data_IF_065482884544
#
_entry.id   IF_065482884544
#
_cell.length_a   1.000
_cell.length_b   1.000
_cell.length_c   1.000
_cell.angle_alpha   90.00
_cell.angle_beta   90.00
_cell.angle_gamma   90.00
#
_symmetry.space_group_name_H-M   'P 1'
#
loop_
_entity.id
_entity.type
_entity.pdbx_description
1 polymer ?
#
# COMPACT_ATOMS: atom_id res chain seq x y z
N UNK A 1 17.44 22.76 -1.95
CA UNK A 1 17.06 21.73 -2.41
C UNK A 1 17.89 20.55 -2.80
N UNK A 2 17.64 19.29 -2.86
CA UNK A 2 17.95 18.15 -3.48
C UNK A 2 17.67 18.33 -4.85
N UNK A 3 18.16 17.42 -5.50
CA UNK A 3 18.10 16.88 -6.81
C UNK A 3 18.25 15.46 -7.26
N UNK A 4 17.02 15.29 -7.51
CA UNK A 4 16.70 13.36 -8.12
C UNK A 4 16.65 13.69 -10.23
N UNK A 5 17.27 12.65 -10.44
CA UNK A 5 17.35 12.38 -11.93
C UNK A 5 15.46 11.69 -11.89
N UNK A 6 14.74 12.27 -12.55
CA UNK A 6 13.62 11.80 -12.88
C UNK A 6 13.20 11.47 -14.07
N UNK A 7 12.60 10.11 -14.42
CA UNK A 7 12.84 9.79 -15.78
C UNK A 7 11.52 10.69 -16.71
N UNK A 8 12.25 11.36 -17.70
CA UNK A 8 10.79 11.95 -18.53
C UNK A 8 10.77 11.12 -19.98
N UNK A 9 9.50 11.29 -20.12
CA UNK A 9 9.09 9.99 -21.98
C UNK A 9 9.29 11.38 -22.77
N UNK A 10 9.60 11.40 -24.08
CA UNK A 10 10.03 12.16 -24.90
C UNK A 10 9.16 11.20 -25.85
N UNK A 11 8.63 11.95 -27.43
CA UNK A 11 7.84 11.00 -28.60
C UNK A 11 8.98 11.72 -29.54
N UNK A 12 9.29 10.49 -30.34
CA UNK A 12 10.16 11.18 -31.51
C UNK A 12 9.75 10.01 -32.44
N UNK A 13 9.85 10.45 -33.89
CA UNK A 13 9.91 9.61 -34.83
C UNK A 13 11.13 9.05 -35.84
N UNK A 14 11.42 7.94 -36.61
CA UNK A 14 12.65 7.36 -36.96
C UNK A 14 12.35 7.49 -38.27
N UNK A 15 13.03 8.36 -39.36
CA UNK A 15 12.80 9.15 -40.57
C UNK A 15 14.50 8.74 -41.03
N UNK A 16 14.63 7.86 -42.07
CA UNK A 16 15.57 7.74 -42.93
C UNK A 16 17.02 7.24 -41.39
N UNK A 17 16.68 6.51 -40.41
CA UNK A 17 17.65 6.67 -39.25
C UNK A 17 18.03 7.08 -38.36
N UNK A 18 17.42 8.39 -38.66
CA UNK A 18 17.51 9.65 -37.81
C UNK A 18 16.27 10.01 -36.67
N UNK A 19 16.50 10.14 -35.35
CA UNK A 19 15.30 10.76 -34.82
C UNK A 19 14.98 12.27 -34.89
N UNK A 20 13.54 12.23 -35.14
CA UNK A 20 13.16 13.41 -35.26
C UNK A 20 11.91 13.20 -33.80
N UNK A 21 12.48 14.29 -33.24
CA UNK A 21 11.36 14.84 -31.84
C UNK A 21 10.48 15.49 -31.93
N UNK A 22 9.39 15.47 -31.01
CA UNK A 22 8.05 15.98 -31.36
C UNK A 22 7.87 17.36 -31.55
N UNK A 23 9.07 18.22 -30.73
CA UNK A 23 8.84 19.77 -31.22
C UNK A 23 10.09 19.93 -32.45
N UNK A 24 10.39 19.09 -33.23
CA UNK A 24 11.17 19.21 -35.00
C UNK A 24 10.24 18.66 -35.79
N UNK A 25 8.50 17.94 -35.31
CA UNK A 25 8.01 17.07 -36.28
C UNK A 25 7.09 18.34 -36.87
N UNK A 26 6.79 17.94 -38.12
CA UNK A 26 6.20 18.90 -38.83
C UNK A 26 4.60 18.44 -38.63
N UNK A 27 3.60 19.28 -39.00
CA UNK A 27 2.23 18.85 -38.24
C UNK A 27 1.38 17.66 -39.07
N UNK A 28 1.66 17.20 -40.11
CA UNK A 28 1.08 16.05 -40.72
C UNK A 28 2.31 15.03 -39.68
N UNK A 29 3.26 15.03 -38.96
CA UNK A 29 4.08 13.94 -38.63
C UNK A 29 3.15 14.00 -37.35
N UNK A 30 3.10 15.46 -36.62
CA UNK A 30 2.04 15.15 -34.90
C UNK A 30 0.82 14.62 -35.69
N UNK A 31 0.43 14.52 -36.44
CA UNK A 31 -0.90 14.24 -36.57
C UNK A 31 -0.84 12.53 -36.94
N UNK A 32 0.08 12.07 -37.56
CA UNK A 32 0.16 10.47 -37.71
C UNK A 32 0.67 9.86 -36.55
N UNK A 33 -0.44 9.74 -34.96
CA UNK A 33 0.67 8.84 -33.89
C UNK A 33 0.49 7.56 -34.49
N UNK A 34 0.74 6.74 -35.29
CA UNK A 34 0.66 5.68 -35.61
C UNK A 34 2.21 5.37 -35.92
N UNK A 35 3.00 6.17 -36.23
CA UNK A 35 4.63 6.44 -36.36
C UNK A 35 5.38 6.90 -34.87
N UNK A 36 4.57 7.27 -33.97
CA UNK A 36 5.03 8.01 -32.36
C UNK A 36 5.69 6.55 -32.08
N UNK A 37 7.05 7.01 -31.52
CA UNK A 37 7.85 6.04 -30.43
C UNK A 37 8.27 6.63 -29.46
N UNK A 38 7.76 6.40 -28.34
CA UNK A 38 8.15 6.66 -27.27
C UNK A 38 9.39 6.35 -26.43
N UNK A 39 10.46 7.46 -26.31
CA UNK A 39 11.56 7.37 -25.40
C UNK A 39 11.91 7.70 -23.73
N UNK A 40 12.62 7.12 -22.80
CA UNK A 40 13.07 7.75 -21.58
C UNK A 40 14.18 8.60 -21.36
N UNK A 41 14.18 9.60 -20.89
CA UNK A 41 15.38 10.48 -20.37
C UNK A 41 15.38 10.45 -19.23
N UNK A 42 16.15 10.86 -18.47
CA UNK A 42 16.51 11.31 -17.20
C UNK A 42 17.01 13.34 -17.12
N UNK A 43 16.23 13.46 -16.47
CA UNK A 43 16.17 15.00 -16.13
C UNK A 43 16.67 15.40 -14.58
N UNK A 44 17.78 16.18 -13.91
CA UNK A 44 17.65 16.69 -12.81
C UNK A 44 16.39 17.16 -12.31
N UNK A 45 15.52 16.92 -11.22
CA UNK A 45 14.55 17.96 -10.93
C UNK A 45 14.80 18.32 -9.67
N UNK A 46 14.64 19.23 -9.01
CA UNK A 46 14.57 19.98 -7.53
C UNK A 46 13.21 18.90 -6.57
N UNK A 47 13.77 18.37 -5.87
CA UNK A 47 13.46 17.85 -4.98
C UNK A 47 13.61 19.04 -3.66
N UNK A 48 11.97 18.97 -3.05
CA UNK A 48 12.11 19.37 -1.25
C UNK A 48 11.57 18.96 -0.78
N UNK A 49 12.28 18.68 0.70
CA UNK A 49 11.21 18.11 1.82
C UNK A 49 10.21 18.98 2.18
N UNK A 50 9.34 18.05 2.87
CA UNK A 50 7.61 18.49 2.99
C UNK A 50 7.49 19.72 3.85
N UNK A 51 8.93 19.86 5.12
CA UNK A 51 8.73 20.50 5.98
C UNK A 51 8.88 21.96 5.02
N UNK A 52 9.53 21.91 4.17
CA UNK A 52 10.11 23.47 2.86
C UNK A 52 9.01 23.70 2.02
N UNK A 53 7.90 22.89 1.97
CA UNK A 53 6.72 23.14 1.54
C UNK A 53 5.51 24.24 2.57
N UNK A 54 4.86 25.22 1.61
CA UNK A 54 3.72 26.02 2.42
C UNK A 54 2.96 25.49 1.30
N UNK A 55 1.43 25.23 2.15
CA UNK A 55 0.53 25.36 1.37
C UNK A 55 0.13 26.64 1.24
N UNK A 56 -0.71 27.18 -0.02
CA UNK A 56 -1.15 28.74 -0.58
C UNK A 56 -2.39 29.08 0.27
N UNK A 57 -3.16 28.31 1.37
CA UNK A 57 -4.02 28.85 2.29
C UNK A 57 -3.29 28.93 3.55
N UNK A 58 -1.95 28.58 4.07
CA UNK A 58 -1.29 28.80 5.40
C UNK A 58 -1.67 27.36 5.80
N UNK A 59 -2.49 26.20 5.70
CA UNK A 59 -2.53 25.27 6.43
C UNK A 59 -1.00 24.48 6.50
N UNK A 60 -1.24 23.86 7.27
CA UNK A 60 -0.12 23.19 7.94
C UNK A 60 0.17 21.56 6.26
N UNK A 61 1.08 21.67 5.55
CA UNK A 61 1.37 20.85 4.18
C UNK A 61 1.99 19.30 4.84
N UNK A 62 2.37 19.48 5.71
CA UNK A 62 2.46 18.11 6.48
C UNK A 62 1.18 17.40 6.84
N UNK A 63 0.13 18.02 7.39
CA UNK A 63 -0.68 17.77 7.95
C UNK A 63 -1.91 17.10 6.61
N UNK A 64 -1.79 17.36 5.99
CA UNK A 64 -2.77 17.31 4.75
C UNK A 64 -2.39 16.18 3.63
N UNK A 65 -1.04 15.60 4.05
CA UNK A 65 -0.68 14.64 3.44
C UNK A 65 -0.34 13.31 4.38
N UNK A 66 -0.76 13.51 5.51
CA UNK A 66 -1.38 12.39 6.80
C UNK A 66 -2.59 12.22 6.28
N UNK A 67 -3.02 11.36 5.53
CA UNK A 67 -4.79 11.34 5.60
C UNK A 67 -6.01 10.92 7.43
N UNK A 68 -5.98 11.97 7.68
CA UNK A 68 -6.86 11.63 8.79
C UNK A 68 -7.90 10.80 8.29
N UNK A 69 -7.67 9.49 8.23
CA UNK A 69 -8.96 8.41 8.30
C UNK A 69 -10.31 8.24 8.83
N UNK A 70 -9.74 9.24 10.06
CA UNK A 70 -10.70 9.52 10.80
C UNK A 70 -11.14 7.83 12.03
N UNK A 71 -11.86 7.93 12.76
CA UNK A 71 -11.85 6.69 13.88
C UNK A 71 -13.63 6.40 13.37
N UNK A 72 -14.36 6.06 12.47
CA UNK A 72 -15.57 5.61 12.45
C UNK A 72 -14.97 4.13 12.90
N UNK A 73 -14.52 3.65 12.70
CA UNK A 73 -14.13 2.13 12.53
C UNK A 73 -13.41 1.42 13.66
N UNK A 74 -13.74 2.58 14.98
CA UNK A 74 -12.73 2.01 16.69
C UNK A 74 -13.37 0.82 17.04
N UNK A 75 -14.51 0.18 16.83
CA UNK A 75 -14.78 -0.84 17.04
C UNK A 75 -14.89 -1.97 16.45
N UNK A 76 -14.48 -2.19 15.26
CA UNK A 76 -13.87 -3.31 14.31
C UNK A 76 -12.39 -2.99 14.50
N UNK A 77 -11.83 -2.03 15.07
CA UNK A 77 -10.56 -2.53 15.15
C UNK A 77 -9.87 -2.77 16.89
N UNK A 78 -10.95 -2.48 17.55
CA UNK A 78 -11.16 -3.06 19.08
C UNK A 78 -11.04 -4.34 18.66
N UNK A 79 -12.69 -4.94 18.34
CA UNK A 79 -12.87 -5.98 18.11
C UNK A 79 -12.06 -7.24 17.29
N UNK A 80 -11.27 -6.54 16.13
CA UNK A 80 -10.33 -7.02 15.35
C UNK A 80 -9.03 -7.83 16.59
N UNK A 81 -8.81 -6.83 17.65
CA UNK A 81 -7.42 -6.54 18.13
C UNK A 81 -7.82 -7.84 19.30
N UNK A 82 -8.54 -7.91 19.90
CA UNK A 82 -9.38 -9.33 20.85
C UNK A 82 -9.07 -10.62 20.19
N UNK A 83 -9.98 -10.76 18.79
CA UNK A 83 -10.11 -11.67 17.90
C UNK A 83 -8.68 -12.16 17.51
N UNK A 84 -7.80 -11.34 17.12
CA UNK A 84 -6.24 -11.64 17.07
C UNK A 84 -5.46 -12.64 17.91
N UNK A 85 -6.43 -12.13 19.26
CA UNK A 85 -4.92 -11.84 20.43
C UNK A 85 -5.72 -13.50 20.93
N UNK A 86 -7.04 -13.31 20.97
CA UNK A 86 -7.33 -14.84 22.02
C UNK A 86 -7.64 -15.85 20.85
N UNK A 87 -7.53 -15.83 19.67
CA UNK A 87 -7.66 -16.74 18.76
C UNK A 87 -6.64 -17.48 17.76
N UNK A 88 -5.20 -16.48 17.92
CA UNK A 88 -4.08 -16.24 16.75
C UNK A 88 -3.40 -16.39 17.89
N UNK A 89 -3.28 -16.06 19.21
CA UNK A 89 -2.11 -15.65 20.16
C UNK A 89 -1.38 -15.22 19.74
N UNK A 90 -1.47 -13.41 19.21
CA UNK A 90 -1.02 -12.84 18.82
C UNK A 90 -1.10 -12.09 19.90
N UNK A 91 0.00 -11.37 20.64
CA UNK A 91 0.06 -10.12 21.50
C UNK A 91 -0.43 -8.86 20.83
N UNK A 92 -1.26 -7.82 20.77
CA UNK A 92 -1.67 -6.40 20.47
C UNK A 92 -1.03 -4.98 21.11
N UNK A 93 0.39 -4.27 21.15
CA UNK A 93 0.46 -3.44 21.50
C UNK A 93 0.64 -1.99 21.00
N UNK A 94 0.00 -1.66 21.76
CA UNK A 94 -0.41 0.25 21.17
C UNK A 94 0.94 0.67 21.90
N UNK A 95 1.77 1.54 20.78
CA UNK A 95 3.09 1.88 21.28
C UNK A 95 3.43 3.24 20.46
N UNK A 96 4.27 4.08 21.15
CA UNK A 96 4.67 5.39 20.00
C UNK A 96 6.28 4.48 19.79
N UNK A 97 7.21 3.51 20.02
CA UNK A 97 8.22 2.81 19.47
C UNK A 97 8.17 1.60 18.42
N UNK A 98 7.72 2.31 17.38
CA UNK A 98 7.53 1.30 16.54
C UNK A 98 8.70 1.80 15.56
N UNK A 99 9.85 2.46 15.57
CA UNK A 99 11.02 2.92 14.74
C UNK A 99 10.56 3.81 13.47
N UNK A 100 9.34 4.48 13.66
CA UNK A 100 8.66 4.98 11.99
C UNK A 100 7.50 4.47 11.54
N UNK A 101 7.90 3.27 12.12
CA UNK A 101 6.46 2.53 11.49
C UNK A 101 5.03 2.51 11.64
N UNK A 102 4.30 2.69 11.04
CA UNK A 102 2.83 2.32 11.77
C UNK A 102 2.54 1.43 12.36
N UNK A 103 2.94 -0.05 12.43
CA UNK A 103 2.69 -1.18 12.48
C UNK A 103 4.51 -1.92 12.27
N UNK A 104 4.18 -3.04 13.33
CA UNK A 104 5.71 -3.83 13.23
C UNK A 104 5.11 -5.41 13.56
N UNK A 105 4.64 -6.43 12.93
CA UNK A 105 4.85 -7.67 13.28
C UNK A 105 6.13 -8.54 13.64
N UNK A 106 6.32 -9.02 14.56
CA UNK A 106 7.63 -10.02 15.25
C UNK A 106 7.41 -11.17 15.57
N UNK A 107 6.33 -12.08 15.07
CA UNK A 107 6.06 -13.25 15.05
C UNK A 107 5.63 -13.56 16.68
N UNK A 108 4.14 -13.44 16.72
CA UNK A 108 3.53 -13.75 17.89
C UNK A 108 3.51 -12.58 18.63
N UNK A 109 3.46 -11.47 18.26
CA UNK A 109 3.38 -9.49 19.03
C UNK A 109 3.46 -9.12 18.15
N UNK A 110 2.43 -7.94 17.69
CA UNK A 110 2.38 -7.08 16.68
C UNK A 110 2.31 -5.57 17.64
N UNK A 111 3.28 -4.47 16.85
CA UNK A 111 3.21 -3.37 17.45
C UNK A 111 2.06 -2.48 16.80
N UNK A 112 1.52 -1.54 17.63
CA UNK A 112 0.71 -0.72 16.25
C UNK A 112 1.10 0.85 17.40
N UNK A 113 1.35 2.03 16.27
CA UNK A 113 1.42 3.17 16.45
C UNK A 113 0.67 3.67 17.02
N UNK A 114 0.18 4.35 18.60
CA UNK A 114 -0.98 4.73 19.11
C UNK A 114 -0.99 5.91 18.86
N UNK A 115 -0.34 6.75 18.46
CA UNK A 115 -0.84 8.14 18.03
C UNK A 115 -1.76 8.30 16.41
N UNK A 116 -2.15 7.16 15.99
CA UNK A 116 -2.61 7.26 14.43
C UNK A 116 -4.23 7.25 14.89
N UNK A 117 -4.62 7.62 13.83
CA UNK A 117 -6.64 7.40 14.56
C UNK A 117 -7.13 5.70 13.94
N UNK A 118 -8.03 5.52 14.72
CA UNK A 118 -8.46 4.45 14.38
C UNK A 118 -8.73 3.39 13.01
N UNK A 119 -8.81 4.18 12.07
CA UNK A 119 -9.11 3.59 10.74
C UNK A 119 -7.89 3.45 10.14
N UNK A 120 -6.78 4.05 10.22
CA UNK A 120 -5.26 3.81 10.23
C UNK A 120 -4.92 2.61 10.96
N UNK A 121 -5.40 2.74 12.44
CA UNK A 121 -5.13 1.28 12.73
C UNK A 121 -5.12 0.01 12.72
N UNK A 122 -6.73 0.18 11.99
CA UNK A 122 -7.37 -1.17 12.11
C UNK A 122 -6.82 -1.43 10.60
N UNK A 123 -6.22 -0.54 9.29
CA UNK A 123 -5.45 -0.93 8.13
C UNK A 123 -3.98 -1.53 8.44
N UNK A 124 -3.40 -0.70 9.82
CA UNK A 124 -2.07 -1.52 9.91
C UNK A 124 -2.14 -3.01 10.67
N UNK A 125 -3.50 -3.24 11.24
CA UNK A 125 -3.64 -4.16 11.81
C UNK A 125 -3.95 -5.38 11.17
N UNK A 126 -4.37 -4.92 10.60
CA UNK A 126 -4.98 -5.81 8.91
C UNK A 126 -3.64 -6.22 7.90
N UNK A 127 -2.93 -5.52 8.34
CA UNK A 127 -1.66 -5.51 7.45
C UNK A 127 -0.31 -6.48 8.15
N UNK A 128 -0.42 -5.96 9.35
CA UNK A 128 0.74 -6.94 10.51
C UNK A 128 0.03 -8.51 10.81
N UNK A 129 -1.06 -8.48 10.32
CA UNK A 129 -1.84 -10.06 10.54
C UNK A 129 -1.85 -10.61 9.48
N UNK A 130 -1.82 -10.05 8.74
CA UNK A 130 -0.95 -11.05 7.02
C UNK A 130 0.02 -11.06 7.34
N UNK A 131 0.95 -10.53 7.51
CA UNK A 131 2.58 -11.32 7.93
C UNK A 131 2.47 -11.61 8.51
N UNK A 132 1.83 -11.49 9.88
CA UNK A 132 2.17 -12.78 11.32
C UNK A 132 1.63 -14.04 10.02
N UNK A 133 0.51 -14.47 9.74
CA UNK A 133 -0.40 -15.44 8.92
C UNK A 133 0.72 -15.84 7.90
N UNK A 134 1.11 -15.43 6.60
CA UNK A 134 1.84 -15.44 6.16
C UNK A 134 3.41 -15.60 5.81
N UNK A 135 3.96 -15.03 6.73
CA UNK A 135 5.38 -14.88 7.03
C UNK A 135 5.98 -14.99 8.05
N UNK A 136 5.23 -15.57 9.12
CA UNK A 136 5.70 -16.23 10.73
C UNK A 136 5.39 -17.25 10.88
N UNK A 137 4.13 -18.09 10.06
CA UNK A 137 3.51 -19.47 10.56
C UNK A 137 4.51 -20.35 10.45
N UNK A 138 4.17 -21.64 10.50
CA UNK A 138 4.63 -22.80 10.01
C UNK A 138 4.83 -22.98 9.03
N UNK A 139 4.24 -22.56 8.22
CA UNK A 139 3.51 -22.67 6.86
C UNK A 139 4.31 -21.73 6.06
N UNK A 140 4.97 -20.88 6.54
CA UNK A 140 5.84 -19.59 6.41
C UNK A 140 6.56 -19.66 4.78
N UNK A 141 6.42 -19.42 3.55
CA UNK A 141 7.79 -19.28 2.74
C UNK A 141 8.30 -18.03 2.32
N UNK A 142 8.55 -17.61 3.89
CA UNK A 142 9.46 -16.20 3.47
C UNK A 142 11.29 -16.32 3.50
N UNK A 143 11.87 -17.81 3.21
CA UNK A 143 13.25 -17.77 3.16
C UNK A 143 12.86 -17.89 1.68
N UNK A 144 11.65 -17.70 0.80
CA UNK A 144 11.34 -18.51 -0.81
C UNK A 144 11.14 -16.99 -1.50
N UNK A 145 10.19 -16.05 -0.77
CA UNK A 145 10.05 -14.68 -0.59
C UNK A 145 10.55 -13.54 -0.67
N UNK A 146 10.75 -12.11 -1.67
CA UNK A 146 11.38 -11.17 -1.65
C UNK A 146 10.84 -10.60 -0.42
N UNK A 147 10.96 -9.36 -0.10
CA UNK A 147 10.36 -8.52 0.82
C UNK A 147 9.12 -7.87 -0.05
N UNK A 148 9.62 -7.48 -0.99
CA UNK A 148 8.25 -6.68 -2.12
C UNK A 148 7.08 -7.72 -2.45
N UNK A 149 7.53 -9.35 -2.42
CA UNK A 149 6.50 -10.02 -2.60
C UNK A 149 5.90 -10.27 -1.16
N UNK A 150 6.16 -10.33 0.00
CA UNK A 150 5.80 -10.12 1.19
C UNK A 150 4.86 -8.67 1.59
N UNK A 151 5.29 -7.99 1.27
CA UNK A 151 4.81 -6.45 1.04
C UNK A 151 3.14 -6.46 -0.01
N UNK A 152 3.47 -7.12 -0.79
CA UNK A 152 2.30 -7.28 -1.99
C UNK A 152 1.38 -7.80 -1.21
N UNK A 153 1.61 -9.43 -0.68
CA UNK A 153 0.40 -10.59 -0.67
C UNK A 153 0.08 -9.65 1.09
N UNK A 154 0.67 -8.41 1.95
CA UNK A 154 -0.10 -8.14 3.18
C UNK A 154 -0.94 -7.11 2.98
N UNK A 155 0.08 -6.01 2.17
CA UNK A 155 -1.03 -4.81 1.28
C UNK A 155 -2.60 -5.42 0.69
N UNK A 156 -2.43 -6.79 -0.21
CA UNK A 156 -3.55 -7.29 -1.11
C UNK A 156 -4.81 -7.86 0.04
N UNK A 157 -3.74 -8.49 1.16
CA UNK A 157 -5.14 -8.84 2.09
C UNK A 157 -5.35 -7.46 2.83
N UNK A 158 -5.08 -6.56 3.61
CA UNK A 158 -5.30 -5.49 3.97
C UNK A 158 -6.46 -4.94 3.19
N UNK A 159 -6.26 -4.95 1.63
CA UNK A 159 -7.05 -4.03 0.98
C UNK A 159 -8.34 -4.65 0.93
N UNK A 160 -8.22 -5.77 0.63
CA UNK A 160 -9.52 -7.12 0.52
C UNK A 160 -10.50 -7.14 1.93
N UNK A 161 -9.94 -6.91 2.61
CA UNK A 161 -10.49 -7.11 3.81
C UNK A 161 -10.95 -6.41 4.50
N UNK A 162 -10.18 -4.98 4.50
CA UNK A 162 -10.32 -3.32 5.03
C UNK A 162 -11.90 -2.81 3.73
N UNK A 163 -11.53 -3.08 2.57
CA UNK A 163 -12.77 -3.36 1.82
C UNK A 163 -14.08 -3.98 1.91
N UNK A 164 -13.86 -4.80 2.67
CA UNK A 164 -14.82 -5.83 3.33
C UNK A 164 -15.78 -5.06 4.25
N UNK A 165 -14.93 -4.43 5.08
CA UNK A 165 -15.27 -3.85 6.67
C UNK A 165 -16.19 -2.37 6.06
N UNK A 166 -15.95 -1.49 4.97
CA UNK A 166 -16.47 -0.57 4.72
C UNK A 166 -14.98 0.51 4.11
N UNK A 167 -13.98 -0.20 4.62
CA UNK A 167 -12.64 1.01 4.85
C UNK A 167 -12.54 1.65 2.93
N UNK A 168 -12.34 2.80 3.13
CA UNK A 168 -11.66 3.48 2.42
C UNK A 168 -10.34 3.94 2.18
N UNK A 169 -9.40 2.82 1.58
CA UNK A 169 -8.25 2.78 1.59
C UNK A 169 -7.58 3.52 0.08
N UNK A 170 -7.09 4.78 -0.25
CA UNK A 170 -7.01 5.59 -1.26
C UNK A 170 -5.71 5.14 -1.38
N UNK A 171 -4.94 4.66 -1.04
CA UNK A 171 -3.80 4.39 -1.01
C UNK A 171 -3.05 2.43 -1.63
N UNK A 172 -4.13 1.82 -1.60
CA UNK A 172 -3.55 0.58 -1.37
C UNK A 172 -3.03 0.55 -2.99
N UNK A 173 -4.31 0.50 -4.22
CA UNK A 173 -3.80 0.73 -5.42
C UNK A 173 -2.15 1.56 -5.81
N UNK A 174 -1.84 2.69 -5.00
CA UNK A 174 -0.84 3.26 -5.56
C UNK A 174 0.47 2.55 -4.46
N UNK A 175 -0.06 1.63 -3.60
CA UNK A 175 1.23 0.84 -2.84
C UNK A 175 1.37 -0.04 -3.55
N UNK A 176 0.28 -0.83 -4.24
CA UNK A 176 0.18 -2.45 -5.03
C UNK A 176 1.54 -1.44 -6.74
N UNK A 177 1.71 -0.80 -6.62
CA UNK A 177 1.52 -0.01 -7.79
C UNK A 177 3.83 -0.14 -7.57
N UNK A 178 4.07 0.72 -6.16
CA UNK A 178 4.81 0.76 -6.01
C UNK A 178 5.98 -0.40 -5.65
N UNK A 179 5.56 -1.37 -5.44
CA UNK A 179 6.65 -2.75 -5.15
C UNK A 179 6.62 -3.26 -6.72
N UNK A 180 5.97 -2.87 -7.35
CA UNK A 180 6.27 -3.10 -8.97
C UNK A 180 5.42 -4.18 -9.20
N UNK A 181 4.41 -4.36 -8.59
CA UNK A 181 3.29 -5.51 -8.65
C UNK A 181 2.94 -5.58 -9.84
N UNK A 182 3.54 -6.45 -10.62
CA UNK A 182 2.69 -7.05 -11.95
C UNK A 182 1.82 -7.29 -12.28
N UNK A 183 0.51 -7.73 -12.87
CA UNK A 183 -0.66 -8.84 -12.72
C UNK A 183 0.21 -10.13 -12.80
N UNK A 184 1.07 -10.67 -13.11
CA UNK A 184 1.83 -11.88 -13.35
C UNK A 184 2.04 -12.35 -11.85
N UNK A 185 2.74 -11.25 -11.17
CA UNK A 185 3.06 -11.59 -9.49
C UNK A 185 1.88 -11.57 -8.66
N UNK A 186 1.21 -10.99 -8.75
CA UNK A 186 -0.16 -10.62 -8.50
C UNK A 186 -0.81 -12.09 -8.25
N UNK A 187 -1.20 -12.29 -9.69
CA UNK A 187 -1.47 -13.93 -10.15
C UNK A 187 -0.73 -15.25 -9.14
N UNK A 188 0.14 -14.88 -9.83
CA UNK A 188 1.36 -16.15 -9.14
C UNK A 188 0.87 -16.44 -7.49
N UNK A 189 0.65 -15.40 -6.71
CA UNK A 189 0.13 -14.86 -4.78
C UNK A 189 -1.00 -15.03 -4.72
N UNK A 190 -1.84 -15.10 -5.42
CA UNK A 190 -3.57 -14.83 -5.27
C UNK A 190 -4.26 -15.89 -4.61
N UNK A 191 -3.30 -17.45 -4.72
CA UNK A 191 -4.29 -17.90 -3.50
C UNK A 191 -4.12 -18.04 -2.38
N UNK A 192 -2.89 -17.54 -2.18
CA UNK A 192 -2.54 -17.35 -0.87
C UNK A 192 -3.08 -16.33 -0.02
N UNK A 193 -3.26 -15.06 -0.77
CA UNK A 193 -3.90 -13.56 -0.75
C UNK A 193 -5.56 -14.20 -0.05
N UNK A 194 -5.89 -14.70 -1.10
CA UNK A 194 -7.33 -14.87 -1.06
C UNK A 194 -7.91 -16.05 0.22
N UNK A 195 -6.89 -16.78 0.76
CA UNK A 195 -7.13 -17.91 1.40
C UNK A 195 -6.64 -16.57 3.05
N UNK A 196 -5.62 -16.33 3.03
CA UNK A 196 -5.52 -15.42 4.06
C UNK A 196 -6.94 -14.54 4.56
N UNK A 197 -7.64 -13.84 3.50
CA UNK A 197 -8.40 -12.76 3.66
C UNK A 197 -9.64 -13.41 3.99
N UNK A 198 -9.97 -14.55 3.69
CA UNK A 198 -10.66 -15.33 4.27
C UNK A 198 -10.91 -15.83 5.50
N UNK A 199 -9.85 -16.09 5.85
CA UNK A 199 -9.32 -16.40 7.04
C UNK A 199 -9.63 -15.41 7.99
N UNK A 200 -9.08 -14.17 7.74
CA UNK A 200 -9.79 -13.17 9.24
C UNK A 200 -11.10 -12.72 8.49
N UNK A 201 -11.70 -12.79 7.85
CA UNK A 201 -13.24 -12.42 7.26
C UNK A 201 -13.88 -13.13 7.89
N UNK A 202 -13.35 -14.86 7.85
CA UNK A 202 -14.41 -15.43 8.66
C UNK A 202 -14.33 -15.78 10.29
N UNK A 203 -13.10 -15.25 10.90
CA UNK A 203 -12.16 -14.92 12.09
C UNK A 203 -13.45 -13.73 12.91
N UNK A 204 -13.60 -12.35 11.74
CA UNK A 204 -14.65 -11.61 12.24
C UNK A 204 -16.00 -11.84 12.17
N UNK A 205 -16.53 -12.72 11.62
CA UNK A 205 -17.97 -12.80 11.64
C UNK A 205 -18.46 -14.03 12.37
N UNK A 206 -17.46 -14.91 12.95
CA UNK A 206 -17.60 -15.86 14.32
C UNK A 206 -18.59 -15.20 15.37
N UNK A 207 -18.44 -14.15 15.69
CA UNK A 207 -18.96 -12.83 16.97
C UNK A 207 -20.75 -12.49 16.24
N UNK A 208 -20.66 -11.99 14.95
CA UNK A 208 -22.13 -11.60 14.22
C UNK A 208 -23.22 -12.48 14.77
N UNK A 209 -22.47 -14.13 14.72
CA UNK A 209 -23.40 -15.26 14.61
C UNK A 209 -23.53 -15.78 15.97
N UNK A 210 -23.44 -15.22 16.96
CA UNK A 210 -23.24 -14.89 18.54
C UNK A 210 -24.44 -14.14 18.82
N UNK A 211 -24.09 -12.86 18.49
CA UNK A 211 -25.35 -11.92 18.92
C UNK A 211 -26.56 -12.01 18.34
N UNK A 212 -26.99 -12.89 17.21
CA UNK A 212 -28.05 -13.48 16.35
C UNK A 212 -29.26 -14.47 17.43
N UNK A 213 -28.11 -14.80 18.46
CA UNK A 213 -28.89 -16.19 18.89
C UNK A 213 -29.07 -15.60 20.81
N UNK A 214 -29.13 -14.22 21.45
CA UNK A 214 -29.30 -13.94 22.25
C UNK A 214 -30.61 -12.91 22.11
#
# INVERSE_FOLDING_TARGET
>A
ALKILAPQQYKYIEVDGERIYFNQMTKEQKANKAFHKVGVTYKPVPVFDISQCTNTNNEDVITSFFYNLGDTHKDQYINLSNLVSERLNINIIETEKTQGAEGVSMGGTILIKSSIDYNNKLLTLLHEVAHEMLDKGEESDRSETTKEIRELRAESVSYIVGQYLGLENPFSSDYLLMYKADAKSLKEHLEKIQKTSKSIIELLNIEESKNVVA
#
